data_IF_719507683032
#
_entry.id   IF_719507683032
#
_cell.length_a   1.000
_cell.length_b   1.000
_cell.length_c   1.000
_cell.angle_alpha   90.00
_cell.angle_beta   90.00
_cell.angle_gamma   90.00
#
_symmetry.space_group_name_H-M   'P 1'
#
loop_
_entity.id
_entity.type
_entity.pdbx_description
1 polymer ?
#
# COMPACT_ATOMS: atom_id res chain seq x y z
N UNK A 1 -8.03 -10.96 1.18
CA UNK A 1 -8.81 -9.77 1.82
C UNK A 1 -7.74 -8.67 2.54
N UNK A 2 -6.58 -9.09 3.23
CA UNK A 2 -6.27 -7.85 3.91
C UNK A 2 -4.93 -6.96 2.84
N UNK A 3 -5.44 -7.44 1.59
CA UNK A 3 -4.75 -6.87 0.24
C UNK A 3 -5.53 -5.85 -0.17
N UNK A 4 -7.13 -6.52 -0.25
CA UNK A 4 -7.59 -5.63 -0.85
C UNK A 4 -7.89 -4.14 0.41
N UNK A 5 -7.87 -4.17 1.30
CA UNK A 5 -7.77 -3.11 2.48
C UNK A 5 -6.61 -2.61 2.20
N UNK A 6 -5.06 -3.24 2.59
CA UNK A 6 -4.43 -2.49 1.85
C UNK A 6 -4.39 -1.30 0.77
N UNK A 7 -4.54 -1.79 -0.29
CA UNK A 7 -4.53 -1.08 -1.52
C UNK A 7 -5.82 -0.36 -1.79
N UNK A 8 -6.51 -0.23 -0.66
CA UNK A 8 -7.66 0.36 -0.52
C UNK A 8 -6.96 1.53 0.25
N UNK A 9 -6.04 1.54 1.52
CA UNK A 9 -5.15 2.18 2.09
C UNK A 9 -4.05 3.14 1.58
N UNK A 10 -3.50 1.68 0.50
CA UNK A 10 -2.13 2.74 0.12
C UNK A 10 -2.72 3.72 -0.96
N UNK A 11 -3.78 2.87 -1.88
CA UNK A 11 -4.36 3.88 -3.02
C UNK A 11 -5.03 5.82 -2.46
N UNK A 12 -5.48 5.53 -1.13
CA UNK A 12 -6.12 6.72 -0.75
C UNK A 12 -5.07 8.15 -0.40
N UNK A 13 -3.70 7.40 0.11
CA UNK A 13 -2.66 8.76 0.00
C UNK A 13 -1.50 8.87 -0.76
N UNK A 14 -1.40 9.89 -1.21
CA UNK A 14 -0.09 10.31 -2.26
C UNK A 14 1.14 9.96 -1.44
N UNK A 15 1.05 10.04 -0.10
CA UNK A 15 1.63 10.04 1.26
C UNK A 15 0.80 9.27 2.57
N UNK A 16 1.81 8.26 2.71
CA UNK A 16 1.08 7.59 4.16
C UNK A 16 2.51 7.27 4.97
N UNK A 17 1.96 8.14 6.12
CA UNK A 17 3.20 8.53 7.14
C UNK A 17 3.18 7.33 8.18
N UNK A 18 2.12 6.47 8.14
CA UNK A 18 2.27 5.57 9.47
C UNK A 18 0.91 4.34 8.84
N UNK A 19 1.03 3.03 9.35
CA UNK A 19 -0.13 2.71 9.26
C UNK A 19 -0.24 1.73 10.90
N UNK A 20 -1.36 1.50 11.37
CA UNK A 20 -1.52 0.82 12.55
C UNK A 20 -2.93 -0.61 12.38
N UNK A 21 -2.89 -1.65 12.01
CA UNK A 21 -3.22 -2.86 12.43
C UNK A 21 -4.23 -3.17 13.82
N UNK A 22 -4.91 -3.24 14.30
CA UNK A 22 -5.15 -4.09 15.06
C UNK A 22 -6.09 -5.11 15.64
N UNK A 23 -6.35 -6.23 16.74
CA UNK A 23 -7.42 -7.44 16.59
C UNK A 23 -9.01 -6.71 16.72
N UNK A 24 -9.67 -7.35 16.65
CA UNK A 24 -11.26 -7.12 17.08
C UNK A 24 -11.35 -6.47 18.45
N UNK A 25 -10.43 -6.64 19.42
CA UNK A 25 -9.96 -5.73 21.01
C UNK A 25 -10.04 -4.63 20.87
N UNK A 26 -8.85 -3.98 19.69
CA UNK A 26 -8.54 -2.70 19.91
C UNK A 26 -6.85 -2.89 20.23
N UNK A 27 -6.23 -4.05 20.26
CA UNK A 27 -4.45 -4.32 21.01
C UNK A 27 -3.83 -4.32 19.36
N UNK A 28 -2.87 -3.30 19.20
CA UNK A 28 -2.01 -3.42 17.67
C UNK A 28 -1.47 -4.47 17.93
N UNK A 29 -1.57 -5.02 16.95
CA UNK A 29 -0.88 -6.19 16.15
C UNK A 29 0.02 -5.72 15.54
N UNK A 30 0.18 -4.54 14.27
CA UNK A 30 1.34 -4.22 13.54
C UNK A 30 1.04 -2.66 13.32
N UNK A 31 2.03 -2.43 13.30
CA UNK A 31 2.82 -0.62 13.26
C UNK A 31 3.89 -0.57 12.37
N UNK A 32 3.84 0.65 11.18
CA UNK A 32 4.66 0.84 10.73
C UNK A 32 4.39 2.52 10.46
N UNK A 33 5.87 3.27 10.74
CA UNK A 33 6.10 4.87 10.37
C UNK A 33 7.03 4.38 9.29
N UNK A 34 6.75 5.29 8.13
CA UNK A 34 7.33 5.44 6.51
C UNK A 34 8.17 6.82 7.13
N UNK A 35 7.60 7.62 8.18
CA UNK A 35 8.26 9.22 7.61
C UNK A 35 9.28 9.35 8.84
N UNK A 36 10.40 9.86 8.42
CA UNK A 36 11.30 10.31 9.14
C UNK A 36 11.22 11.82 10.20
N UNK A 37 10.10 12.01 9.85
CA UNK A 37 10.18 13.76 10.58
C UNK A 37 9.53 13.04 11.71
N UNK A 38 8.91 12.31 12.21
CA UNK A 38 8.49 11.67 13.54
C UNK A 38 9.28 11.07 14.18
N UNK A 39 10.31 10.72 14.08
CA UNK A 39 11.53 9.98 14.27
C UNK A 39 11.55 9.65 16.08
N UNK A 40 10.76 9.71 16.83
CA UNK A 40 11.22 9.43 17.96
C UNK A 40 10.01 8.46 18.72
N UNK A 41 8.84 7.95 17.16
CA UNK A 41 8.23 6.71 17.76
C UNK A 41 8.73 5.64 17.11
N UNK A 42 9.60 4.57 17.90
CA UNK A 42 10.10 3.68 16.84
C UNK A 42 8.64 2.87 17.16
N UNK A 43 8.38 2.16 16.08
CA UNK A 43 6.93 1.30 16.02
C UNK A 43 7.03 -0.22 16.98
N UNK A 44 8.50 -0.54 17.22
CA UNK A 44 8.33 -1.80 18.02
C UNK A 44 7.73 -1.53 19.57
N UNK A 45 7.49 -0.29 19.71
CA UNK A 45 7.63 -0.36 21.29
C UNK A 45 5.54 -0.10 21.57
N UNK A 46 5.08 0.21 20.41
CA UNK A 46 3.92 0.15 20.42
C UNK A 46 2.37 -1.23 20.01
N UNK A 47 3.49 -2.31 19.64
CA UNK A 47 2.85 -3.69 19.20
C UNK A 47 2.72 -4.06 20.84
N UNK A 48 0.93 -4.81 21.10
CA UNK A 48 0.57 -5.54 22.09
C UNK A 48 0.11 -4.47 22.98
N UNK A 49 0.11 -2.67 22.45
CA UNK A 49 -0.97 -2.06 23.17
C UNK A 49 -1.82 -1.29 22.78
N UNK A 50 -3.28 -1.76 23.84
CA UNK A 50 -4.35 -1.04 23.17
C UNK A 50 -4.27 0.44 22.73
N UNK A 51 -5.33 0.54 21.63
CA UNK A 51 -4.78 1.60 20.94
C UNK A 51 -5.22 3.50 21.33
N UNK A 52 -6.51 2.68 22.63
CA UNK A 52 -6.25 4.28 23.74
C UNK A 52 -5.54 4.28 24.85
N UNK A 53 -4.66 3.11 24.84
CA UNK A 53 -3.41 3.51 25.85
C UNK A 53 -2.23 4.06 24.98
N UNK A 54 -2.13 3.55 23.70
CA UNK A 54 -1.14 4.65 22.49
C UNK A 54 -1.51 6.33 22.76
N UNK A 55 -3.03 6.35 22.82
CA UNK A 55 -3.45 7.85 22.24
C UNK A 55 -4.35 7.38 23.22
N UNK A 56 -3.90 8.22 25.00
CA UNK A 56 -4.84 8.70 25.90
C UNK A 56 -5.47 9.72 25.45
N UNK A 57 -5.47 10.27 24.72
CA UNK A 57 -6.63 11.34 24.68
C UNK A 57 -7.70 11.30 24.07
N UNK A 58 -7.68 9.75 23.39
CA UNK A 58 -8.75 9.11 22.55
C UNK A 58 -9.65 8.01 23.61
N UNK A 59 -11.25 8.06 22.89
CA UNK A 59 -12.07 6.92 23.96
C UNK A 59 -12.56 6.45 22.73
N UNK A 60 -13.32 5.05 23.45
CA UNK A 60 -14.22 4.24 22.44
C UNK A 60 -15.18 5.06 21.38
N UNK A 61 -15.68 6.50 21.91
CA UNK A 61 -16.43 7.41 20.88
C UNK A 61 -15.71 7.91 19.92
N UNK A 62 -14.47 8.42 20.02
CA UNK A 62 -13.60 9.57 19.77
C UNK A 62 -12.28 8.42 18.76
N UNK A 63 -12.26 7.67 19.36
CA UNK A 63 -11.44 6.96 18.17
C UNK A 63 -11.69 6.00 17.01
N UNK A 64 -11.30 6.57 16.17
CA UNK A 64 -11.74 6.08 14.52
C UNK A 64 -11.52 4.24 14.74
N UNK A 65 -10.37 3.81 15.45
CA UNK A 65 -9.99 2.55 14.79
C UNK A 65 -11.77 1.94 15.23
N UNK A 66 -11.49 2.07 17.15
CA UNK A 66 -12.65 1.59 17.94
C UNK A 66 -14.17 1.72 17.17
N UNK A 67 -14.40 2.89 16.80
CA UNK A 67 -15.61 3.00 15.92
C UNK A 67 -15.83 1.77 15.25
N UNK A 68 -14.61 1.83 14.00
CA UNK A 68 -14.69 1.07 13.21
C UNK A 68 -15.00 -0.08 13.49
N UNK A 69 -14.56 -0.94 14.39
CA UNK A 69 -14.72 -2.31 15.51
C UNK A 69 -16.20 -2.45 15.66
N UNK A 70 -16.67 -1.34 16.17
CA UNK A 70 -17.82 -1.34 16.61
C UNK A 70 -18.57 -1.66 15.84
N UNK A 71 -19.06 -0.74 14.75
CA UNK A 71 -20.23 -0.44 13.59
C UNK A 71 -19.68 -0.68 12.53
N UNK A 72 -18.62 -1.55 12.21
CA UNK A 72 -18.08 -2.23 11.22
C UNK A 72 -18.11 -1.42 9.68
N UNK A 73 -18.21 -0.23 9.77
CA UNK A 73 -18.15 1.26 9.07
C UNK A 73 -17.08 1.76 8.71
N UNK A 74 -16.08 1.92 7.69
CA UNK A 74 -15.22 2.66 7.31
C UNK A 74 -15.39 4.21 7.31
N UNK A 75 -14.17 4.89 8.03
CA UNK A 75 -14.22 6.22 8.45
C UNK A 75 -13.12 6.28 7.56
N UNK A 76 -13.30 7.69 6.48
CA UNK A 76 -12.33 8.43 5.86
C UNK A 76 -11.88 9.59 6.25
N UNK A 77 -10.74 10.18 5.79
CA UNK A 77 -10.19 11.53 5.74
C UNK A 77 -10.57 12.56 7.56
N UNK A 78 -10.77 11.46 8.14
CA UNK A 78 -11.01 12.22 9.36
C UNK A 78 -9.79 12.35 10.31
N UNK A 79 -9.92 13.91 10.45
CA UNK A 79 -9.22 14.81 11.34
C UNK A 79 -9.28 14.93 12.61
N UNK A 80 -7.80 14.44 13.27
CA UNK A 80 -7.56 13.88 14.30
C UNK A 80 -6.99 15.19 15.34
N UNK A 81 -6.97 15.43 16.75
CA UNK A 81 -5.64 16.45 17.21
C UNK A 81 -5.69 14.93 18.34
N UNK A 82 -4.54 14.07 18.26
CA UNK A 82 -4.09 13.03 19.18
C UNK A 82 -3.12 13.24 20.23
N UNK A 83 -3.35 13.23 21.59
CA UNK A 83 -1.98 12.97 22.67
C UNK A 83 -1.40 11.16 22.48
N UNK A 84 -0.31 11.48 22.45
CA UNK A 84 0.44 9.66 22.41
C UNK A 84 0.97 9.63 24.03
N UNK A 85 1.23 8.10 23.98
CA UNK A 85 1.71 7.71 25.21
C UNK A 85 2.90 8.74 25.73
N UNK A 86 4.04 9.38 24.87
CA UNK A 86 4.52 10.21 25.75
C UNK A 86 3.95 11.47 26.09
N UNK A 87 3.08 11.71 25.86
CA UNK A 87 2.38 13.00 26.01
C UNK A 87 2.64 14.14 24.78
N UNK A 88 2.91 13.57 23.93
CA UNK A 88 3.20 14.53 22.17
C UNK A 88 1.98 14.91 21.26
N UNK A 89 1.78 15.91 21.40
CA UNK A 89 0.73 16.10 20.30
C UNK A 89 0.69 16.12 18.50
N UNK A 90 -0.03 15.17 18.19
CA UNK A 90 0.17 15.17 17.32
C UNK A 90 -1.00 15.38 16.08
N UNK A 91 -1.33 16.13 14.79
CA UNK A 91 -2.14 16.32 14.16
C UNK A 91 -2.48 15.10 12.82
N UNK A 92 -2.96 14.26 12.61
CA UNK A 92 -3.42 13.49 11.78
C UNK A 92 -4.46 13.56 10.99
N UNK A 93 -4.44 12.79 9.55
CA UNK A 93 -5.69 12.68 9.12
C UNK A 93 -5.57 10.82 9.12
N UNK A 94 -6.72 10.37 9.43
CA UNK A 94 -6.90 9.05 9.70
C UNK A 94 -8.15 8.44 8.38
N UNK A 95 -7.68 7.50 7.65
CA UNK A 95 -9.00 6.61 7.27
C UNK A 95 -8.78 5.12 8.05
N UNK A 96 -9.82 4.86 8.26
CA UNK A 96 -9.38 3.16 8.63
C UNK A 96 -10.73 2.15 8.17
N UNK A 97 -10.38 1.18 8.55
CA UNK A 97 -11.42 0.11 7.69
C UNK A 97 -11.83 -1.05 8.46
N UNK A 98 -12.14 -1.78 8.30
CA UNK A 98 -12.61 -3.09 9.38
C UNK A 98 -12.14 -3.31 8.54
N UNK A 99 -11.12 -4.96 8.99
CA UNK A 99 -10.90 -6.18 8.33
C UNK A 99 -12.32 -7.29 9.20
N UNK A 100 -12.33 -7.96 8.02
CA UNK A 100 -13.26 -8.74 8.22
C UNK A 100 -13.30 -10.17 7.21
N UNK A 101 -13.24 -11.29 8.29
CA UNK A 101 -13.25 -12.51 7.47
C UNK A 101 -14.75 -13.05 7.54
N UNK A 102 -15.33 -13.43 6.84
CA UNK A 102 -16.64 -14.31 6.95
C UNK A 102 -17.78 -13.81 6.75
N UNK A 103 -17.59 -12.13 7.06
CA UNK A 103 -18.36 -11.21 7.54
C UNK A 103 -18.33 -10.63 8.83
N UNK A 104 -17.34 -11.42 10.03
CA UNK A 104 -17.06 -11.28 11.20
C UNK A 104 -15.91 -10.11 11.38
N UNK A 105 -15.90 -9.34 12.33
CA UNK A 105 -15.37 -8.10 12.09
C UNK A 105 -14.01 -8.70 12.98
N UNK A 106 -12.64 -8.90 11.96
CA UNK A 106 -11.68 -9.71 13.51
C UNK A 106 -10.52 -8.50 13.35
N UNK A 107 -10.64 -7.30 13.23
CA UNK A 107 -10.07 -5.93 13.18
C UNK A 107 -9.66 -5.02 12.86
N UNK A 108 -8.79 -3.97 12.50
CA UNK A 108 -8.95 -2.88 12.03
C UNK A 108 -7.60 -2.16 11.20
N UNK A 109 -7.79 -1.76 10.19
CA UNK A 109 -6.76 -1.11 9.65
C UNK A 109 -6.71 0.35 9.61
N UNK A 110 -5.94 1.00 9.86
CA UNK A 110 -5.72 2.76 9.94
C UNK A 110 -4.61 3.21 9.20
N UNK A 111 -5.11 3.96 8.06
CA UNK A 111 -3.72 4.38 7.47
C UNK A 111 -3.35 5.76 7.83
N UNK A 112 -2.56 6.68 8.05
CA UNK A 112 -2.45 8.24 9.17
C UNK A 112 -1.47 8.88 8.14
N UNK A 113 -1.55 10.06 8.17
CA UNK A 113 -0.81 11.15 7.71
C UNK A 113 -0.61 12.29 8.72
N UNK A 114 0.72 12.50 9.11
CA UNK A 114 1.12 13.49 10.33
C UNK A 114 1.09 14.63 9.62
N UNK A 115 0.74 15.95 9.96
CA UNK A 115 1.16 17.06 9.53
C UNK A 115 1.00 18.01 10.62
N UNK A 116 1.45 19.06 10.70
CA UNK A 116 0.88 20.54 11.36
C UNK A 116 -0.62 20.70 10.94
N UNK A 117 -1.36 21.77 11.62
CA UNK A 117 -2.49 21.91 11.93
C UNK A 117 -2.76 22.75 10.05
N UNK A 118 -2.11 23.43 9.94
CA UNK A 118 -1.65 24.44 9.12
C UNK A 118 -1.75 23.60 7.43
N UNK A 119 -1.30 22.32 7.61
CA UNK A 119 -1.06 21.63 6.35
C UNK A 119 -2.10 20.57 6.32
N UNK A 120 -2.85 19.96 7.42
CA UNK A 120 -3.82 19.46 7.48
C UNK A 120 -5.11 20.02 6.69
N UNK A 121 -4.83 21.08 7.22
CA UNK A 121 -6.60 22.31 6.95
C UNK A 121 -6.33 22.48 5.31
N UNK A 122 -5.25 22.27 5.07
CA UNK A 122 -5.13 22.61 3.11
C UNK A 122 -4.97 21.64 2.63
N UNK A 123 -5.54 19.91 2.82
CA UNK A 123 -5.83 18.97 2.53
C UNK A 123 -7.11 19.08 1.94
N UNK A 124 -7.97 18.52 0.94
CA UNK A 124 -8.95 18.12 0.51
C UNK A 124 -9.95 17.62 1.21
N UNK A 125 -11.27 18.16 1.64
CA UNK A 125 -12.00 17.09 2.22
C UNK A 125 -12.45 16.06 1.50
N UNK A 126 -12.14 14.67 1.75
CA UNK A 126 -12.50 13.67 0.85
C UNK A 126 -13.52 13.13 1.34
N UNK A 127 -14.25 13.52 2.77
CA UNK A 127 -15.18 12.52 3.24
C UNK A 127 -16.98 13.17 2.45
N UNK A 128 -16.69 13.89 1.54
CA UNK A 128 -17.80 14.36 0.82
C UNK A 128 -18.01 13.86 -1.06
N UNK A 129 -16.80 12.48 -1.39
CA UNK A 129 -16.39 12.02 -2.03
C UNK A 129 -17.07 10.51 -1.86
N UNK A 130 -18.21 10.20 -2.02
CA UNK A 130 -18.58 8.89 -1.92
C UNK A 130 -19.22 9.01 -3.69
N UNK A 131 -18.03 7.84 -4.20
CA UNK A 131 -17.93 7.67 -5.29
C UNK A 131 -16.61 7.76 -5.80
N UNK A 132 -15.59 7.71 -5.34
CA UNK A 132 -14.29 8.08 -6.02
C UNK A 132 -14.37 7.43 -7.62
N UNK A 133 -14.48 7.99 -8.41
CA UNK A 133 -13.86 7.05 -9.79
C UNK A 133 -12.60 6.19 -9.34
N UNK A 134 -12.24 5.29 -10.20
CA UNK A 134 -10.86 4.94 -9.98
C UNK A 134 -10.09 5.69 -10.24
N UNK A 135 -8.86 5.89 -9.56
CA UNK A 135 -7.82 6.79 -10.20
C UNK A 135 -7.69 6.29 -11.47
N UNK A 136 -7.97 7.66 -12.48
CA UNK A 136 -7.59 6.92 -13.69
C UNK A 136 -6.15 6.72 -13.61
N UNK A 137 -5.80 5.89 -14.40
CA UNK A 137 -4.14 5.49 -14.50
C UNK A 137 -3.60 6.80 -15.73
N UNK A 138 -2.62 6.50 -15.59
CA UNK A 138 -1.52 7.54 -16.26
C UNK A 138 -2.06 6.89 -17.99
N UNK A 139 -1.83 7.74 -19.07
CA UNK A 139 -1.88 6.96 -20.52
C UNK A 139 -0.62 8.09 -21.27
N UNK A 140 -0.73 7.66 -22.48
CA UNK A 140 0.12 8.00 -23.24
C UNK A 140 -0.26 9.17 -23.46
N UNK A 141 -1.08 9.79 -23.29
CA UNK A 141 -1.32 11.06 -23.46
C UNK A 141 -0.99 12.14 -22.29
N UNK A 142 -0.89 12.18 -21.38
CA UNK A 142 -0.56 12.59 -19.91
C UNK A 142 0.96 12.82 -19.86
N UNK A 143 1.72 11.74 -20.98
CA UNK A 143 3.17 12.35 -21.00
C UNK A 143 3.26 13.87 -22.29
N UNK A 144 3.33 14.40 -21.75
CA UNK A 144 3.37 16.17 -22.38
C UNK A 144 4.74 16.07 -22.69
N UNK A 145 5.30 15.93 -23.94
CA UNK A 145 6.92 16.10 -24.50
C UNK A 145 6.88 16.84 -25.75
N UNK A 146 8.00 17.57 -25.41
CA UNK A 146 8.68 17.97 -27.37
C UNK A 146 9.88 17.33 -28.04
N UNK A 147 10.84 16.73 -26.38
CA UNK A 147 11.76 15.95 -26.75
C UNK A 147 11.70 14.59 -27.95
N UNK A 148 12.68 14.67 -28.87
CA UNK A 148 12.43 13.40 -29.82
C UNK A 148 12.49 12.05 -28.99
N UNK A 149 13.47 12.19 -27.99
CA UNK A 149 14.21 10.91 -27.39
C UNK A 149 12.79 10.65 -26.50
N UNK A 150 11.90 11.13 -26.15
CA UNK A 150 10.78 11.12 -25.20
C UNK A 150 9.42 10.44 -26.20
N UNK A 151 9.32 11.16 -27.54
CA UNK A 151 8.87 11.09 -28.85
C UNK A 151 9.02 9.35 -28.58
N UNK A 152 10.53 8.94 -29.38
CA UNK A 152 10.40 7.80 -29.44
C UNK A 152 10.51 6.46 -28.72
N UNK A 153 10.43 6.97 -26.90
CA UNK A 153 10.23 6.51 -25.93
C UNK A 153 8.31 5.78 -25.95
N UNK A 154 7.55 7.40 -26.63
CA UNK A 154 6.07 6.91 -26.48
C UNK A 154 5.73 5.49 -27.68
N UNK A 155 6.70 6.24 -28.92
CA UNK A 155 6.29 4.81 -29.78
C UNK A 155 6.77 3.52 -29.04
N UNK A 156 7.92 3.36 -28.18
CA UNK A 156 8.53 2.08 -27.63
C UNK A 156 7.32 1.19 -26.64
N UNK A 157 7.02 2.38 -26.24
CA UNK A 157 5.28 1.82 -25.25
C UNK A 157 4.16 1.46 -25.58
N UNK A 158 3.86 1.86 -27.19
CA UNK A 158 2.46 1.36 -27.73
C UNK A 158 3.14 0.02 -28.11
N UNK A 159 4.16 -0.05 -28.36
CA UNK A 159 5.33 -1.66 -29.31
C UNK A 159 4.90 -2.55 -27.90
N UNK A 160 5.73 -2.30 -27.34
CA UNK A 160 5.53 -2.88 -25.88
C UNK A 160 4.14 -3.56 -25.11
N UNK A 161 3.06 -2.66 -24.70
CA UNK A 161 1.93 -2.71 -24.37
C UNK A 161 1.14 -4.03 -24.80
N UNK A 162 1.22 -4.23 -25.88
CA UNK A 162 0.60 -5.08 -26.88
C UNK A 162 1.11 -6.41 -26.65
N UNK A 163 2.50 -6.89 -26.06
CA UNK A 163 3.18 -7.74 -25.88
C UNK A 163 3.13 -8.23 -24.64
N UNK A 164 2.95 -9.73 -24.32
CA UNK A 164 2.79 -10.28 -22.73
C UNK A 164 4.40 -10.24 -22.17
N UNK A 165 5.33 -9.52 -22.88
CA UNK A 165 6.82 -9.86 -21.98
C UNK A 165 6.97 -8.96 -21.30
N UNK A 166 7.73 -9.34 -20.21
CA UNK A 166 8.16 -8.63 -18.75
C UNK A 166 8.77 -7.26 -19.60
N UNK A 167 8.78 -5.83 -18.74
CA UNK A 167 9.36 -4.69 -19.65
C UNK A 167 9.96 -4.01 -17.97
N UNK A 168 11.37 -3.94 -18.69
CA UNK A 168 12.22 -3.05 -17.61
C UNK A 168 12.69 -1.98 -18.17
N UNK A 169 12.09 -0.69 -16.89
CA UNK A 169 12.17 0.71 -17.12
C UNK A 169 13.22 0.92 -16.22
N UNK A 170 14.07 2.07 -17.14
CA UNK A 170 15.57 2.68 -16.30
C UNK A 170 15.55 4.05 -16.26
N UNK A 171 15.94 4.88 -15.43
CA UNK A 171 15.77 5.95 -15.11
C UNK A 171 16.39 6.30 -13.92
N UNK A 172 16.49 7.36 -13.86
CA UNK A 172 16.86 8.62 -12.28
C UNK A 172 15.69 8.04 -11.41
N UNK A 173 15.80 9.06 -9.96
CA UNK A 173 14.46 9.38 -9.27
C UNK A 173 13.86 10.29 -9.95
N UNK A 174 12.43 10.50 -9.73
CA UNK A 174 11.91 10.99 -10.63
C UNK A 174 11.95 11.52 -12.16
N UNK A 175 12.14 10.71 -12.54
CA UNK A 175 11.97 10.61 -14.30
C UNK A 175 10.56 10.15 -14.33
N UNK A 176 10.19 10.12 -13.80
CA UNK A 176 8.49 9.65 -14.32
C UNK A 176 7.96 7.87 -14.54
N UNK A 177 9.42 6.92 -14.13
CA UNK A 177 9.50 5.73 -14.43
C UNK A 177 7.54 5.29 -14.26
N UNK A 178 6.70 5.68 -12.68
CA UNK A 178 5.80 5.42 -12.66
C UNK A 178 4.60 5.58 -13.88
N UNK A 179 4.60 6.61 -14.24
CA UNK A 179 3.92 7.64 -15.17
C UNK A 179 4.12 6.10 -16.73
N UNK A 180 5.11 6.10 -16.78
CA UNK A 180 5.56 5.25 -17.91
C UNK A 180 5.01 3.61 -17.92
N UNK A 181 5.30 3.26 -16.62
CA UNK A 181 4.59 1.74 -16.44
C UNK A 181 3.22 1.96 -16.57
N UNK A 182 2.08 2.63 -15.76
CA UNK A 182 0.94 3.12 -16.05
C UNK A 182 0.37 3.10 -17.61
N UNK A 183 1.01 4.21 -17.94
CA UNK A 183 0.91 3.92 -19.64
C UNK A 183 1.47 3.19 -20.27
N UNK A 184 1.88 1.92 -20.11
CA UNK A 184 2.34 0.89 -20.78
C UNK A 184 0.72 -0.36 -20.55
N UNK A 185 0.50 0.07 -18.87
CA UNK A 185 -0.28 -0.25 -18.80
C UNK A 185 -1.77 -0.41 -19.13
N UNK A 186 -2.34 0.81 -19.14
CA UNK A 186 -3.15 1.74 -20.30
C UNK A 186 -3.37 1.37 -21.69
N UNK A 187 -2.10 0.73 -22.13
CA UNK A 187 -2.25 0.47 -23.25
C UNK A 187 -2.04 -0.96 -23.65
N UNK A 188 -1.81 -1.34 -23.02
CA UNK A 188 -2.43 -2.95 -23.27
C UNK A 188 -3.52 -3.67 -23.14
N UNK A 189 -3.72 -5.34 -23.45
CA UNK A 189 -4.66 -5.84 -23.81
C UNK A 189 -5.28 -6.33 -22.21
N UNK A 190 -4.42 -5.78 -21.40
CA UNK A 190 -4.74 -5.99 -19.90
C UNK A 190 -4.77 -4.64 -18.66
N UNK A 191 -5.61 -3.48 -19.80
CA UNK A 191 -6.13 -2.05 -19.42
C UNK A 191 -7.26 -2.42 -18.61
N UNK A 192 -8.39 -3.60 -18.56
CA UNK A 192 -9.29 -3.67 -17.36
C UNK A 192 -8.68 -4.54 -16.59
N UNK A 193 -8.06 -4.93 -16.39
CA UNK A 193 -7.37 -5.94 -15.30
C UNK A 193 -6.83 -4.59 -14.27
N UNK A 194 -6.08 -5.57 -13.22
CA UNK A 194 -5.63 -4.45 -11.76
C UNK A 194 -4.17 -4.34 -12.29
N UNK A 195 -3.90 -3.14 -11.91
CA UNK A 195 -2.93 -2.30 -12.00
C UNK A 195 -2.07 -2.43 -10.43
N UNK A 196 -1.28 -3.28 -9.93
CA UNK A 196 -0.31 -3.25 -8.92
C UNK A 196 0.57 -2.46 -8.47
N UNK A 197 0.86 -1.66 -8.05
CA UNK A 197 2.44 -1.07 -7.33
C UNK A 197 2.63 -1.00 -6.52
N UNK A 198 3.99 -1.76 -6.69
CA UNK A 198 4.80 -1.98 -5.23
C UNK A 198 6.35 -0.99 -4.96
N UNK A 199 6.93 -0.05 -4.36
CA UNK A 199 7.97 0.29 -3.78
C UNK A 199 8.72 -1.02 -3.15
N UNK A 200 9.79 -1.33 -3.40
CA UNK A 200 10.77 -2.79 -3.09
C UNK A 200 11.41 -1.89 -1.74
N UNK A 201 11.62 -0.37 -2.18
CA UNK A 201 12.75 -0.34 -0.77
C UNK A 201 11.86 -0.09 -0.01
N UNK A 202 10.83 0.39 0.39
CA UNK A 202 9.92 0.48 1.53
C UNK A 202 9.50 -0.41 2.35
N UNK A 203 10.26 -1.97 2.16
CA UNK A 203 9.75 -3.01 2.93
C UNK A 203 10.92 -3.65 3.23
N UNK A 204 11.38 -3.72 4.33
CA UNK A 204 12.35 -5.18 4.56
C UNK A 204 11.98 -6.49 3.69
N UNK A 205 13.54 -7.15 3.16
CA UNK A 205 13.15 -7.82 1.97
C UNK A 205 12.06 -9.21 2.40
N UNK A 206 12.34 -9.80 3.66
CA UNK A 206 11.62 -11.26 4.20
C UNK A 206 10.34 -10.74 4.08
N UNK A 207 9.77 -9.59 4.71
CA UNK A 207 7.98 -9.19 4.38
C UNK A 207 8.19 -9.24 3.05
N UNK A 208 8.73 -8.41 2.24
CA UNK A 208 8.40 -8.04 0.53
C UNK A 208 8.35 -9.29 0.03
N UNK A 209 9.61 -10.61 0.23
CA UNK A 209 8.98 -11.84 -0.17
C UNK A 209 7.76 -12.35 -0.35
N UNK A 210 7.19 -12.23 0.81
CA UNK A 210 5.70 -12.68 1.26
C UNK A 210 4.52 -12.08 1.10
N UNK A 211 5.10 -10.83 1.05
CA UNK A 211 3.96 -9.92 -0.30
C UNK A 211 3.82 -10.22 -1.34
N UNK A 212 4.78 -10.47 -2.14
CA UNK A 212 5.03 -10.92 -3.87
C UNK A 212 4.43 -11.88 -4.04
N UNK A 213 5.13 -13.35 -3.35
CA UNK A 213 4.50 -14.10 -3.52
C UNK A 213 3.21 -15.07 -2.68
N UNK A 214 2.71 -14.82 -1.41
CA UNK A 214 1.83 -15.08 -0.61
C UNK A 214 2.55 -16.13 0.58
N UNK A 215 1.65 -16.34 1.35
CA UNK A 215 1.75 -17.29 2.38
C UNK A 215 0.71 -18.32 2.20
N UNK A 216 1.44 -19.80 2.63
CA UNK A 216 0.51 -20.90 3.35
C UNK A 216 0.59 -20.73 4.80
N UNK A 217 -0.29 -21.71 5.29
CA UNK A 217 -0.50 -21.49 6.75
C UNK A 217 0.60 -22.88 7.10
N UNK A 218 1.54 -22.58 8.09
CA UNK A 218 2.58 -23.23 8.49
C UNK A 218 4.19 -22.54 8.01
N UNK A 219 4.11 -21.98 6.75
CA UNK A 219 4.92 -21.36 6.28
C UNK A 219 6.14 -20.41 7.14
N UNK A 220 5.60 -19.96 8.06
CA UNK A 220 6.54 -19.32 9.13
C UNK A 220 5.30 -19.38 10.59
N UNK A 221 5.71 -18.89 11.59
CA UNK A 221 5.12 -18.78 12.86
C UNK A 221 4.18 -17.98 12.93
N UNK A 222 2.73 -18.35 12.85
CA UNK A 222 1.21 -17.29 12.84
C UNK A 222 1.23 -17.26 10.75
N UNK A 223 1.47 -17.89 10.11
CA UNK A 223 1.32 -17.31 8.96
C UNK A 223 0.13 -18.33 8.55
N UNK A 224 -0.94 -17.13 7.76
CA UNK A 224 -2.05 -17.53 7.12
C UNK A 224 -1.42 -17.64 5.74
N UNK A 225 -2.85 -18.78 5.19
CA UNK A 225 -2.95 -18.90 3.93
C UNK A 225 -3.48 -17.42 3.04
N UNK A 226 -2.55 -16.85 2.43
CA UNK A 226 -2.26 -15.19 1.43
C UNK A 226 -2.00 -15.86 0.43
N UNK A 227 -2.77 -15.21 -0.59
CA UNK A 227 -2.44 -14.73 -2.29
C UNK A 227 -1.30 -13.77 -2.19
N UNK A 228 -0.39 -13.63 -2.48
CA UNK A 228 0.63 -13.13 -3.07
C UNK A 228 0.06 -11.63 -4.08
N UNK A 229 1.07 -11.02 -4.29
CA UNK A 229 0.85 -9.66 -5.54
C UNK A 229 0.83 -9.85 -6.81
N UNK A 230 1.85 -11.23 -7.10
CA UNK A 230 1.88 -11.99 -8.45
C UNK A 230 0.77 -12.67 -8.60
N UNK A 231 -0.38 -13.32 -7.52
CA UNK A 231 -1.42 -14.00 -7.96
C UNK A 231 -2.61 -12.10 -7.85
N UNK A 232 -2.60 -11.80 -7.10
CA UNK A 232 -3.96 -10.57 -7.16
C UNK A 232 -3.31 -9.75 -8.78
N UNK A 233 -2.22 -9.81 -9.00
CA UNK A 233 -2.25 -9.02 -10.30
C UNK A 233 -2.46 -9.54 -11.48
N UNK A 234 -2.54 -10.73 -11.33
CA UNK A 234 -3.53 -11.65 -12.44
C UNK A 234 -4.47 -10.91 -13.31
N UNK A 235 -3.39 -11.39 -14.77
CA UNK A 235 -4.69 -10.93 -15.85
C UNK A 235 -4.49 -9.02 -15.51
N UNK A 236 -3.49 -8.60 -14.92
CA UNK A 236 -3.54 -7.00 -14.88
C UNK A 236 -2.20 -7.10 -15.23
N UNK A 237 -1.19 -6.12 -14.04
CA UNK A 237 -0.06 -5.80 -14.43
C UNK A 237 1.13 -5.61 -12.94
N UNK A 238 1.59 -6.36 -12.60
CA UNK A 238 2.57 -5.82 -11.33
C UNK A 238 3.25 -5.06 -11.55
N UNK A 239 3.51 -3.81 -11.36
CA UNK A 239 5.05 -2.81 -11.23
C UNK A 239 5.77 -2.75 -9.72
N UNK A 240 7.18 -3.00 -10.28
CA UNK A 240 8.06 -3.22 -9.09
C UNK A 240 8.98 -1.80 -9.41
N UNK A 241 8.80 -1.16 -8.26
CA UNK A 241 9.76 0.13 -8.49
C UNK A 241 10.66 -0.17 -7.42
N UNK A 242 11.98 0.43 -7.49
CA UNK A 242 13.56 0.44 -6.86
C UNK A 242 13.71 -1.22 -6.85
N UNK A 243 13.81 -1.70 -7.98
CA UNK A 243 14.29 -3.10 -8.00
C UNK A 243 15.53 -3.22 -7.35
N UNK A 244 16.33 -2.70 -7.65
CA UNK A 244 17.98 -2.59 -6.97
C UNK A 244 17.60 -2.51 -5.27
N UNK A 245 16.86 -2.61 -4.65
CA UNK A 245 16.79 -2.02 -3.34
C UNK A 245 16.62 -3.67 -2.83
N UNK A 246 16.41 -4.73 -3.75
CA UNK A 246 15.94 -5.96 -3.19
C UNK A 246 17.37 -6.73 -2.88
N UNK A 247 17.39 -7.87 -2.21
CA UNK A 247 18.54 -8.99 -1.87
C UNK A 247 18.63 -9.41 -2.86
N UNK A 248 19.25 -10.57 -3.33
CA UNK A 248 20.30 -10.80 -4.77
C UNK A 248 19.19 -11.92 -4.57
N UNK A 249 18.65 -12.32 -3.42
CA UNK A 249 18.16 -13.79 -3.50
C UNK A 249 16.31 -13.80 -3.96
N UNK A 250 15.82 -12.80 -3.09
CA UNK A 250 14.75 -12.53 -3.47
C UNK A 250 14.58 -11.76 -5.34
N UNK A 251 15.49 -11.33 -5.86
CA UNK A 251 15.46 -11.01 -7.60
C UNK A 251 15.83 -12.08 -8.29
N UNK A 252 16.51 -13.08 -7.50
CA UNK A 252 16.54 -14.60 -8.70
C UNK A 252 15.15 -15.25 -8.36
N UNK A 253 14.20 -15.01 -6.96
CA UNK A 253 13.18 -15.79 -7.17
C UNK A 253 12.34 -14.98 -8.00
N UNK A 254 12.49 -13.87 -8.39
CA UNK A 254 11.23 -13.08 -9.30
C UNK A 254 11.72 -12.98 -10.36
N UNK A 255 13.06 -13.53 -10.96
CA UNK A 255 13.46 -13.86 -12.57
C UNK A 255 13.35 -15.69 -12.74
N UNK A 256 13.06 -16.35 -12.08
CA UNK A 256 12.52 -17.70 -11.69
C UNK A 256 11.25 -17.47 -12.04
N UNK A 257 10.39 -17.07 -11.19
CA UNK A 257 8.67 -16.62 -11.56
C UNK A 257 8.59 -16.21 -12.78
N UNK A 258 9.34 -15.30 -13.46
CA UNK A 258 9.39 -14.35 -14.76
C UNK A 258 9.39 -15.82 -15.94
N UNK A 259 10.24 -16.93 -15.68
CA UNK A 259 10.65 -17.69 -16.24
C UNK A 259 10.18 -18.75 -16.34
N UNK A 260 9.21 -19.31 -15.40
CA UNK A 260 8.45 -20.37 -15.05
C UNK A 260 7.09 -20.02 -15.81
N UNK A 261 6.52 -18.70 -15.84
CA UNK A 261 5.24 -17.91 -15.28
C UNK A 261 4.57 -18.60 -14.64
N UNK A 262 5.34 -19.49 -13.25
CA UNK A 262 4.41 -20.06 -12.27
C UNK A 262 5.03 -19.38 -11.01
N UNK A 263 4.20 -19.06 -9.66
CA UNK A 263 4.40 -18.88 -8.75
C UNK A 263 4.30 -20.01 -7.59
N UNK A 264 4.88 -20.04 -6.45
CA UNK A 264 4.79 -20.99 -5.28
C UNK A 264 4.48 -19.99 -4.26
N UNK A 265 3.04 -19.80 -3.35
CA UNK A 265 3.19 -19.56 -1.96
C UNK A 265 4.31 -19.60 -0.98
N UNK A 266 4.97 -18.99 -0.49
CA UNK A 266 5.78 -19.86 0.81
C UNK A 266 5.41 -20.59 1.40
N UNK A 267 5.86 -21.37 1.59
CA UNK A 267 5.12 -23.30 2.64
C UNK A 267 4.84 -23.77 1.70
N UNK A 268 4.36 -23.56 0.33
CA UNK A 268 3.74 -24.57 -0.55
C UNK A 268 4.91 -25.38 -0.80
N UNK A 269 4.19 -27.15 -0.63
CA UNK A 269 5.02 -28.16 -1.12
C UNK A 269 5.12 -28.26 -2.18
#
# INVERSE_FOLDING_TARGET
MLNSYLDSVLGLYERTDAIIITDCKGFIEYSIMFSNEVNNLKSAHVTGMHILENYPSLTEETSSIMRVLKNGQEILDERQMVTNYRGEQLYLVNSTFPIKVNGEIIGAIEASVYGDKTLLERMPDRSLQRKRPRKRLYTLDDIITKSPKMLDIKEKIRRVAVNPSSVLIVGETGTGKELVAQSIHSHSNRSDGPFLSQNCAAIPSTLLESILFGTTRGSYTQAEDRPGLFELANHGTLFLDELNSMDIALQSKILKALEDKEIRRLGAA
#
